data_IF_084644263659
#
_entry.id   IF_084644263659
#
_cell.length_a   1.000
_cell.length_b   1.000
_cell.length_c   1.000
_cell.angle_alpha   90.00
_cell.angle_beta   90.00
_cell.angle_gamma   90.00
#
_symmetry.space_group_name_H-M   'P 1'
#
loop_
_entity.id
_entity.type
_entity.pdbx_description
1 polymer ?
#
# COMPACT_ATOMS: atom_id res chain seq x y z
N UNK A 1 45.14 48.90 -31.49
CA UNK A 1 44.13 49.45 -31.41
C UNK A 1 43.08 48.09 -32.12
N UNK A 2 43.62 46.87 -32.47
CA UNK A 2 42.63 46.03 -32.99
C UNK A 2 41.75 45.12 -32.71
N UNK A 3 42.24 45.13 -31.30
CA UNK A 3 41.34 43.65 -30.43
C UNK A 3 40.26 44.13 -29.64
N UNK A 4 39.99 45.69 -29.80
CA UNK A 4 38.37 45.74 -28.86
C UNK A 4 37.20 46.09 -30.22
N UNK A 5 37.63 45.96 -31.54
CA UNK A 5 36.43 46.17 -32.23
C UNK A 5 36.19 44.01 -32.48
N UNK A 6 37.24 43.09 -32.34
CA UNK A 6 36.26 41.89 -32.91
C UNK A 6 35.51 41.82 -31.35
N UNK A 7 35.63 42.00 -30.29
CA UNK A 7 34.61 41.59 -29.46
C UNK A 7 33.36 42.55 -29.41
N UNK A 8 33.33 43.40 -30.07
CA UNK A 8 31.53 44.43 -30.28
C UNK A 8 30.73 43.73 -31.52
N UNK A 9 31.96 43.42 -32.32
CA UNK A 9 30.60 42.28 -33.50
C UNK A 9 30.37 41.36 -33.23
N UNK A 10 31.00 40.26 -32.26
CA UNK A 10 30.57 39.18 -32.00
C UNK A 10 29.23 38.94 -30.84
N UNK A 11 29.28 40.33 -30.11
CA UNK A 11 28.64 40.15 -29.20
C UNK A 11 26.95 40.58 -29.81
N UNK A 12 27.40 41.49 -30.84
CA UNK A 12 25.92 42.34 -31.60
C UNK A 12 25.83 41.00 -32.35
N UNK A 13 26.33 40.19 -32.93
CA UNK A 13 25.73 39.24 -34.02
C UNK A 13 24.81 37.90 -33.10
N UNK A 14 25.36 37.56 -31.66
CA UNK A 14 24.92 36.66 -30.72
C UNK A 14 23.40 37.10 -30.01
N UNK A 15 23.47 38.25 -30.14
CA UNK A 15 22.42 39.19 -29.50
C UNK A 15 21.25 39.01 -30.58
N UNK A 16 21.37 39.54 -31.81
CA UNK A 16 20.43 39.59 -33.40
C UNK A 16 20.22 37.75 -33.32
N UNK A 17 21.29 36.87 -33.15
CA UNK A 17 20.52 35.24 -33.04
C UNK A 17 19.86 35.00 -32.22
N UNK A 18 19.99 34.95 -30.84
CA UNK A 18 19.14 34.68 -29.82
C UNK A 18 17.88 35.69 -30.11
N UNK A 19 17.67 36.66 -30.10
CA UNK A 19 16.58 37.59 -30.75
C UNK A 19 15.83 36.76 -31.36
N UNK A 20 16.15 36.53 -32.85
CA UNK A 20 15.38 35.68 -33.53
C UNK A 20 15.31 34.79 -33.61
N UNK A 21 15.64 33.84 -32.33
CA UNK A 21 15.16 32.48 -31.61
C UNK A 21 14.14 32.91 -30.92
N UNK A 22 14.13 33.58 -30.21
CA UNK A 22 12.88 34.08 -28.88
C UNK A 22 11.59 34.51 -29.98
N UNK A 23 11.82 35.60 -31.04
CA UNK A 23 10.69 35.83 -31.46
C UNK A 23 10.27 34.90 -32.37
N UNK A 24 10.84 34.14 -33.12
CA UNK A 24 10.21 33.48 -34.25
C UNK A 24 9.67 31.66 -33.36
N UNK A 25 9.88 31.63 -32.10
CA UNK A 25 8.91 31.08 -31.62
C UNK A 25 7.69 31.58 -30.93
N UNK A 26 7.48 32.65 -30.88
CA UNK A 26 6.02 33.36 -30.64
C UNK A 26 4.79 33.04 -31.21
N UNK A 27 5.01 32.19 -32.54
CA UNK A 27 3.46 32.69 -33.46
C UNK A 27 3.26 31.24 -33.91
N UNK A 28 3.44 29.91 -33.07
CA UNK A 28 3.18 28.82 -33.08
C UNK A 28 2.42 28.21 -31.99
N UNK A 29 2.22 29.15 -31.16
CA UNK A 29 1.25 28.33 -29.86
C UNK A 29 0.13 28.65 -30.08
N UNK A 30 -0.84 29.37 -31.08
CA UNK A 30 -2.47 29.41 -30.81
C UNK A 30 -3.26 28.23 -31.83
N UNK A 31 -2.34 26.67 -31.70
CA UNK A 31 -3.41 26.05 -32.32
C UNK A 31 -3.05 24.58 -31.42
N UNK A 32 -2.49 24.76 -30.33
CA UNK A 32 -2.70 23.28 -29.27
C UNK A 32 -4.48 23.34 -28.67
N UNK A 33 -5.75 22.68 -29.38
CA UNK A 33 -6.61 22.49 -29.08
C UNK A 33 -7.05 22.47 -27.80
N UNK A 34 -7.79 23.12 -27.59
CA UNK A 34 -8.90 23.27 -26.18
C UNK A 34 -9.70 21.95 -26.61
N UNK A 35 -10.05 21.29 -27.82
CA UNK A 35 -10.50 20.03 -27.57
C UNK A 35 -9.64 18.78 -26.76
N UNK A 36 -8.35 18.56 -26.27
CA UNK A 36 -7.53 17.77 -25.79
C UNK A 36 -7.92 18.39 -24.06
N UNK A 37 -8.07 18.95 -23.24
CA UNK A 37 -8.38 19.53 -22.16
C UNK A 37 -9.30 19.61 -22.13
N UNK A 38 -10.35 19.54 -23.35
CA UNK A 38 -12.08 19.27 -22.55
C UNK A 38 -12.27 17.64 -22.41
N UNK A 39 -11.62 16.88 -23.33
CA UNK A 39 -11.94 15.18 -23.04
C UNK A 39 -10.82 15.12 -21.65
N UNK A 40 -9.79 15.32 -21.75
CA UNK A 40 -9.24 15.14 -20.02
C UNK A 40 -9.97 15.53 -18.95
N UNK A 41 -10.63 16.53 -19.02
CA UNK A 41 -11.60 17.06 -18.06
C UNK A 41 -12.58 15.82 -17.99
N UNK A 42 -13.49 15.76 -18.71
CA UNK A 42 -14.58 14.71 -18.65
C UNK A 42 -14.28 13.22 -18.58
N UNK A 43 -13.10 12.65 -19.10
CA UNK A 43 -12.86 11.38 -18.57
C UNK A 43 -12.04 11.45 -17.19
N UNK A 44 -11.85 12.54 -16.59
CA UNK A 44 -11.17 12.37 -15.05
C UNK A 44 -12.66 12.69 -14.30
N UNK A 45 -13.53 13.25 -15.04
CA UNK A 45 -14.97 13.41 -13.89
C UNK A 45 -15.65 12.17 -14.53
N UNK A 46 -15.77 11.45 -15.03
CA UNK A 46 -16.62 10.45 -15.17
C UNK A 46 -16.08 9.28 -14.01
N UNK A 47 -14.97 9.35 -14.29
CA UNK A 47 -13.83 8.11 -13.14
C UNK A 47 -13.66 8.67 -11.89
N UNK A 48 -14.37 9.72 -11.57
CA UNK A 48 -14.62 10.46 -10.19
C UNK A 48 -15.65 10.02 -9.91
N UNK A 49 -16.64 10.49 -11.04
CA UNK A 49 -18.34 9.92 -10.78
C UNK A 49 -18.42 8.14 -10.24
N UNK A 50 -17.92 7.77 -11.53
CA UNK A 50 -17.81 6.00 -11.07
C UNK A 50 -17.43 5.47 -10.09
N UNK A 51 -16.32 6.32 -9.13
CA UNK A 51 -15.35 5.89 -7.93
C UNK A 51 -16.50 6.27 -7.03
N UNK A 52 -17.13 7.52 -7.26
CA UNK A 52 -18.21 7.94 -6.02
C UNK A 52 -19.00 6.79 -5.72
N UNK A 53 -19.61 6.48 -6.77
CA UNK A 53 -20.90 5.23 -6.92
C UNK A 53 -20.42 4.36 -6.57
N UNK A 54 -19.25 3.57 -7.17
CA UNK A 54 -18.90 2.89 -6.44
C UNK A 54 -18.46 2.69 -4.72
N UNK A 55 -18.25 3.46 -4.35
CA UNK A 55 -17.72 3.81 -2.65
C UNK A 55 -19.43 4.18 -1.96
N UNK A 56 -19.81 4.55 -2.51
CA UNK A 56 -21.48 4.88 -1.96
C UNK A 56 -22.13 3.53 -2.06
N UNK A 57 -22.22 2.30 -3.15
CA UNK A 57 -22.76 0.81 -3.13
C UNK A 57 -21.63 -0.13 -2.39
N UNK A 58 -20.58 0.51 -2.01
CA UNK A 58 -19.90 -0.67 -0.98
C UNK A 58 -20.38 -0.22 0.59
N UNK A 59 -20.27 1.22 0.78
CA UNK A 59 -20.49 2.22 2.38
C UNK A 59 -21.97 1.40 1.91
N UNK A 60 -22.91 1.13 1.56
CA UNK A 60 -24.03 0.45 1.26
C UNK A 60 -24.35 -0.74 1.74
N UNK A 61 -23.45 -1.70 1.08
CA UNK A 61 -23.28 -3.11 1.37
C UNK A 61 -22.57 -3.58 2.46
N UNK A 62 -22.12 -2.71 2.81
CA UNK A 62 -21.11 -2.51 4.21
C UNK A 62 -21.94 -2.22 5.33
N UNK A 63 -22.96 -1.30 5.56
CA UNK A 63 -23.78 -0.99 6.51
C UNK A 63 -24.20 -2.23 7.50
N UNK A 64 -24.85 -3.38 6.61
CA UNK A 64 -25.71 -4.67 7.46
C UNK A 64 -24.37 -5.36 8.38
N UNK A 65 -22.88 -4.73 8.49
CA UNK A 65 -22.10 -5.91 9.37
C UNK A 65 -22.13 -4.61 11.09
N UNK A 66 -22.69 -3.38 10.64
CA UNK A 66 -22.18 -2.52 11.81
C UNK A 66 -20.97 -2.69 12.53
N UNK A 67 -19.96 -2.13 11.43
CA UNK A 67 -18.53 -2.56 11.55
C UNK A 67 -18.11 -0.54 11.76
N UNK A 68 -17.55 -0.03 12.81
CA UNK A 68 -16.77 0.95 12.69
C UNK A 68 -16.06 1.33 12.37
N UNK A 69 -14.98 2.12 11.87
CA UNK A 69 -13.79 2.49 11.43
C UNK A 69 -12.96 2.38 12.47
N UNK A 70 -12.82 2.35 14.02
CA UNK A 70 -12.08 2.41 14.89
C UNK A 70 -11.05 1.47 15.26
N UNK A 71 -9.72 2.44 15.36
CA UNK A 71 -8.33 0.96 15.36
C UNK A 71 -7.85 0.89 16.95
N UNK A 72 -8.01 0.04 17.28
CA UNK A 72 -7.71 -0.43 18.42
C UNK A 72 -6.04 -1.04 18.41
N UNK A 73 -5.10 -0.32 18.91
CA UNK A 73 -3.39 -0.68 18.93
C UNK A 73 -3.17 -1.68 20.40
N UNK A 74 -2.37 -2.86 19.82
CA UNK A 74 -1.86 -3.52 20.72
C UNK A 74 -0.86 -2.97 21.81
N UNK A 75 -0.56 -1.89 21.23
CA UNK A 75 0.37 -1.10 22.39
C UNK A 75 0.28 0.44 21.80
N UNK A 76 0.47 1.43 22.60
CA UNK A 76 0.51 2.97 22.34
C UNK A 76 1.38 2.87 20.96
N UNK A 77 0.77 3.35 20.02
CA UNK A 77 1.94 4.34 18.83
C UNK A 77 1.48 5.54 18.73
N UNK A 78 2.59 5.75 17.68
CA UNK A 78 3.01 7.19 17.16
C UNK A 78 3.67 7.20 16.17
N UNK A 79 3.61 8.14 15.12
CA UNK A 79 3.99 7.86 13.67
C UNK A 79 5.51 7.88 13.98
N UNK A 80 6.15 6.79 13.55
CA UNK A 80 7.82 6.54 13.45
C UNK A 80 8.42 8.06 12.76
N UNK A 81 9.66 8.33 13.09
CA UNK A 81 10.64 8.93 12.51
C UNK A 81 10.92 8.49 11.35
N UNK A 82 11.39 9.04 9.93
CA UNK A 82 11.75 8.28 8.80
C UNK A 82 13.08 7.70 9.70
N UNK A 83 13.76 6.03 9.12
CA UNK A 83 14.76 5.57 9.08
C UNK A 83 14.76 4.91 11.05
N UNK A 84 13.93 5.53 11.41
CA UNK A 84 13.84 4.89 12.66
C UNK A 84 13.53 3.64 13.20
N UNK A 85 12.81 2.74 12.07
CA UNK A 85 12.66 1.80 12.26
C UNK A 85 13.45 0.25 11.83
N UNK A 86 13.25 -0.58 11.75
CA UNK A 86 13.83 -1.74 11.45
C UNK A 86 13.56 -3.35 11.55
N UNK A 87 13.11 -3.41 10.22
CA UNK A 87 12.60 -5.01 10.63
C UNK A 87 13.70 -5.70 11.65
N UNK A 88 12.79 -7.17 11.74
CA UNK A 88 13.37 -8.49 12.68
C UNK A 88 13.46 -9.16 12.10
N UNK A 89 14.18 -10.27 12.01
CA UNK A 89 13.94 -11.75 11.76
C UNK A 89 13.79 -12.62 12.80
N UNK A 90 12.56 -13.30 12.38
CA UNK A 90 12.21 -14.71 13.09
C UNK A 90 12.25 -15.85 12.48
N UNK A 91 13.15 -16.84 12.22
CA UNK A 91 12.77 -18.12 12.14
C UNK A 91 13.59 -18.08 10.71
N UNK A 92 14.28 -17.18 9.93
CA UNK A 92 14.51 -16.72 9.27
C UNK A 92 13.57 -15.87 7.90
N UNK A 93 12.74 -15.23 8.51
CA UNK A 93 11.24 -14.56 8.08
C UNK A 93 11.38 -12.80 8.59
N UNK A 94 10.99 -11.75 7.96
CA UNK A 94 11.27 -10.69 8.65
C UNK A 94 9.61 -10.56 9.25
N UNK A 95 9.73 -9.96 10.52
CA UNK A 95 8.82 -9.08 11.54
C UNK A 95 8.91 -8.19 11.57
N UNK A 96 7.92 -6.97 11.51
CA UNK A 96 7.83 -5.54 12.07
C UNK A 96 8.65 -5.04 13.16
N UNK A 97 9.24 -4.12 13.20
CA UNK A 97 9.35 -3.45 14.49
C UNK A 97 8.25 -3.24 15.16
N UNK A 98 8.33 -3.84 16.47
CA UNK A 98 6.89 -3.74 17.04
C UNK A 98 6.77 -2.38 17.91
N UNK A 99 7.78 -1.37 17.88
CA UNK A 99 7.64 0.14 18.43
C UNK A 99 6.88 0.99 17.23
N UNK A 100 7.07 0.27 16.51
CA UNK A 100 6.81 1.04 14.70
C UNK A 100 5.79 0.78 14.23
N UNK A 101 5.23 -0.59 14.64
CA UNK A 101 4.41 -1.82 13.77
C UNK A 101 4.18 -2.06 14.98
N UNK A 102 3.07 -2.11 16.27
CA UNK A 102 2.71 -3.09 17.16
C UNK A 102 1.78 -3.74 16.68
N UNK A 103 0.73 -3.75 15.73
CA UNK A 103 -0.02 -4.27 15.34
C UNK A 103 -1.33 -3.34 15.67
N UNK A 104 -3.06 -4.10 15.02
CA UNK A 104 -3.85 -3.49 15.67
C UNK A 104 -5.08 -4.33 15.00
N UNK A 105 -6.30 -4.21 15.85
CA UNK A 105 -7.59 -4.34 15.31
C UNK A 105 -8.61 -3.47 15.00
N UNK A 106 -9.59 -4.05 14.10
CA UNK A 106 -11.13 -3.28 14.70
C UNK A 106 -11.81 -3.95 15.60
N UNK A 107 -11.73 -3.26 16.36
CA UNK A 107 -13.16 -3.86 17.91
C UNK A 107 -14.04 -4.10 17.34
N UNK A 108 -14.89 -3.72 16.52
CA UNK A 108 -16.53 -4.29 15.79
C UNK A 108 -16.10 -5.27 14.83
N UNK A 109 -15.39 -5.87 14.59
CA UNK A 109 -15.40 -7.20 13.52
C UNK A 109 -14.86 -8.49 14.94
N UNK A 110 -16.21 -9.23 15.06
CA UNK A 110 -15.96 -10.68 15.37
C UNK A 110 -15.80 -11.62 14.86
N UNK A 111 -15.86 -12.70 15.56
CA UNK A 111 -15.73 -13.88 14.85
C UNK A 111 -16.96 -14.18 14.17
N UNK A 112 -18.09 -13.58 14.44
CA UNK A 112 -19.21 -13.97 13.53
C UNK A 112 -19.83 -13.40 12.37
N UNK A 113 -19.03 -11.69 12.42
CA UNK A 113 -18.89 -11.23 11.24
C UNK A 113 -17.80 -11.93 10.79
N UNK A 114 -16.76 -12.28 10.75
CA UNK A 114 -15.84 -13.46 9.86
C UNK A 114 -16.95 -14.49 9.51
N UNK A 115 -17.76 -15.12 9.76
CA UNK A 115 -18.16 -16.23 9.39
C UNK A 115 -19.41 -16.26 8.52
N UNK A 116 -19.35 -14.54 8.64
CA UNK A 116 -20.61 -14.59 7.69
C UNK A 116 -20.02 -14.46 6.03
N UNK A 117 -20.90 -15.29 5.42
CA UNK A 117 -20.57 -15.47 4.08
C UNK A 117 -20.58 -14.05 3.04
N UNK A 118 -21.70 -12.99 3.85
CA UNK A 118 -21.50 -12.00 2.92
C UNK A 118 -20.48 -10.93 3.31
N UNK A 119 -19.43 -11.38 4.24
CA UNK A 119 -18.65 -10.41 4.97
C UNK A 119 -16.94 -10.28 3.68
N UNK A 120 -16.97 -8.91 3.71
CA UNK A 120 -15.61 -8.76 2.98
C UNK A 120 -14.68 -7.86 3.78
N UNK A 121 -13.41 -8.19 3.64
CA UNK A 121 -12.52 -7.04 4.25
C UNK A 121 -12.53 -5.43 3.67
N UNK A 122 -13.08 -5.40 2.32
CA UNK A 122 -13.58 -4.06 1.52
C UNK A 122 -13.99 -2.99 2.67
N UNK A 123 -14.86 -3.87 4.00
CA UNK A 123 -16.12 -2.73 4.06
C UNK A 123 -15.16 -2.35 5.85
N UNK A 124 -13.75 -2.62 5.94
CA UNK A 124 -12.59 -2.32 6.67
C UNK A 124 -11.82 -1.54 5.85
N UNK A 125 -11.39 -1.68 4.12
CA UNK A 125 -10.25 -1.21 3.89
C UNK A 125 -10.41 0.09 3.77
N UNK A 126 -9.44 1.00 4.02
CA UNK A 126 -8.93 2.22 3.18
C UNK A 126 -10.01 3.47 3.92
N UNK A 127 -10.61 3.47 5.04
CA UNK A 127 -11.86 4.17 6.14
C UNK A 127 -10.69 4.77 7.17
N UNK A 128 -10.05 4.37 7.63
CA UNK A 128 -9.15 5.61 8.34
C UNK A 128 -7.21 6.10 6.82
N UNK A 129 -6.93 5.35 6.35
CA UNK A 129 -5.86 5.28 5.72
C UNK A 129 -5.89 5.17 4.50
N UNK A 130 -5.69 6.88 3.91
CA UNK A 130 -5.23 6.16 2.06
C UNK A 130 -4.08 5.52 1.69
N UNK A 131 -4.52 4.62 0.57
CA UNK A 131 -3.19 3.98 0.18
C UNK A 131 -1.93 4.71 -0.43
N UNK A 132 -2.29 6.26 -0.37
CA UNK A 132 -1.21 7.41 -0.30
C UNK A 132 -0.19 7.33 1.09
N UNK A 133 -1.24 7.21 2.01
CA UNK A 133 -0.53 7.95 3.62
C UNK A 133 -0.02 6.30 3.59
N UNK A 134 -0.08 5.08 3.74
CA UNK A 134 0.29 3.99 3.46
C UNK A 134 1.82 3.59 3.48
N UNK A 135 2.35 4.27 1.94
CA UNK A 135 3.49 4.58 1.89
C UNK A 135 4.57 5.21 2.55
N UNK A 136 4.44 5.98 3.84
CA UNK A 136 5.08 6.68 4.70
C UNK A 136 5.86 5.35 5.51
N UNK A 137 4.84 4.14 5.32
CA UNK A 137 6.01 2.75 6.00
C UNK A 137 7.90 2.90 5.34
N UNK A 138 7.61 2.61 4.14
CA UNK A 138 8.74 2.64 3.36
C UNK A 138 9.45 3.97 3.93
N UNK A 139 9.51 4.90 4.30
CA UNK A 139 10.31 5.90 5.02
C UNK A 139 10.85 5.50 6.51
N UNK A 140 9.23 5.11 7.13
CA UNK A 140 9.77 4.94 8.72
C UNK A 140 10.92 3.49 8.73
N UNK A 141 10.84 2.73 7.86
CA UNK A 141 11.83 1.35 7.97
C UNK A 141 12.98 2.35 7.20
N UNK A 142 13.33 3.37 6.52
CA UNK A 142 14.58 3.20 5.94
C UNK A 142 14.81 2.73 4.37
N UNK A 143 13.47 2.17 3.93
CA UNK A 143 13.14 2.02 2.45
C UNK A 143 13.39 3.15 1.50
N UNK A 144 13.59 3.00 0.23
CA UNK A 144 13.24 3.58 -0.39
C UNK A 144 11.45 3.10 -1.13
N UNK A 145 10.59 3.78 -1.43
CA UNK A 145 9.43 3.37 -1.98
C UNK A 145 9.62 2.40 -3.76
N UNK A 146 9.25 1.27 -3.79
CA UNK A 146 9.55 0.46 -4.88
C UNK A 146 8.96 0.73 -6.32
N UNK A 147 9.67 1.20 -7.27
CA UNK A 147 9.19 1.30 -8.42
C UNK A 147 8.97 -0.20 -9.31
N UNK A 148 7.60 -0.18 -9.73
CA UNK A 148 7.11 -1.32 -10.63
C UNK A 148 7.09 -2.61 -9.84
N UNK A 149 6.83 -2.28 -8.47
CA UNK A 149 6.75 -3.40 -7.79
C UNK A 149 5.15 -4.31 -7.90
N UNK A 150 5.11 -4.94 -8.73
CA UNK A 150 3.53 -5.43 -9.75
C UNK A 150 3.81 -6.47 -10.43
N UNK A 151 2.72 -8.02 -9.89
CA UNK A 151 3.07 -9.01 -10.33
C UNK A 151 4.56 -9.73 -10.17
N UNK A 152 4.97 -10.58 -11.03
CA UNK A 152 6.71 -11.22 -10.74
C UNK A 152 7.72 -10.11 -10.24
N UNK A 153 7.36 -8.99 -10.50
CA UNK A 153 8.44 -7.74 -10.09
C UNK A 153 8.15 -7.28 -8.82
N UNK A 154 6.84 -7.66 -7.96
CA UNK A 154 6.57 -7.11 -6.75
C UNK A 154 7.64 -7.26 -5.62
N UNK A 155 8.48 -7.07 -5.44
CA UNK A 155 9.58 -7.20 -4.25
C UNK A 155 9.10 -6.69 -2.74
N UNK A 156 8.10 -5.96 -2.73
CA UNK A 156 7.41 -5.56 -1.38
C UNK A 156 6.07 -5.29 -1.73
N UNK A 157 5.42 -5.60 -0.44
CA UNK A 157 3.90 -4.96 -0.02
C UNK A 157 4.41 -4.30 1.20
N UNK A 158 3.48 -3.34 1.19
CA UNK A 158 2.79 -2.21 2.30
C UNK A 158 1.42 -3.68 2.65
N UNK A 159 1.97 -4.48 4.12
CA UNK A 159 1.00 -5.44 4.74
C UNK A 159 0.69 -4.91 5.88
N UNK A 160 -0.42 -5.74 6.37
CA UNK A 160 -1.14 -5.27 7.27
C UNK A 160 -0.82 -6.86 8.64
N UNK A 161 0.35 -6.13 9.56
CA UNK A 161 0.64 -7.52 9.92
C UNK A 161 -0.49 -8.40 11.12
N UNK A 162 -1.90 -7.88 11.57
CA UNK A 162 -3.35 -8.38 11.91
C UNK A 162 -3.64 -8.29 10.57
N UNK A 163 -3.90 -9.34 9.65
CA UNK A 163 -4.16 -9.17 8.43
C UNK A 163 -6.16 -8.78 8.77
N UNK A 164 -6.43 -8.11 7.26
CA UNK A 164 -8.27 -8.03 7.35
C UNK A 164 -9.28 -8.75 7.11
N UNK A 165 -8.51 -9.81 7.12
CA UNK A 165 -9.40 -11.40 7.04
C UNK A 165 -9.74 -11.62 8.50
N UNK A 166 -8.42 -11.25 9.72
CA UNK A 166 -8.84 -11.56 10.72
C UNK A 166 -9.06 -10.46 11.30
N UNK A 167 -10.05 -9.44 11.37
CA UNK A 167 -10.53 -8.00 11.72
C UNK A 167 -9.28 -7.16 11.94
N UNK A 168 -8.19 -7.19 11.45
CA UNK A 168 -7.32 -6.35 11.55
C UNK A 168 -7.51 -4.96 11.01
N UNK A 169 -6.52 -3.77 11.96
CA UNK A 169 -7.46 -2.67 11.44
C UNK A 169 -6.68 -2.33 10.24
N UNK A 170 -7.33 -0.99 9.24
CA UNK A 170 -6.49 -0.87 8.01
C UNK A 170 -5.61 0.62 8.51
N UNK A 171 -5.12 0.69 9.52
CA UNK A 171 -4.67 1.83 10.37
C UNK A 171 -2.97 1.61 10.31
N UNK A 172 -2.28 3.37 10.03
CA UNK A 172 -0.36 2.81 9.75
C UNK A 172 -0.04 2.06 10.90
N UNK A 173 -0.39 1.99 12.19
CA UNK A 173 0.22 1.36 12.80
C UNK A 173 0.12 -0.27 12.88
N UNK A 174 -0.83 -0.42 11.73
CA UNK A 174 -0.77 -1.92 11.78
C UNK A 174 0.22 -2.30 10.36
N UNK A 175 0.51 -1.40 9.27
CA UNK A 175 0.99 -1.54 8.21
C UNK A 175 2.74 -1.51 8.06
N UNK A 176 3.40 -1.98 7.18
CA UNK A 176 4.71 -2.25 7.39
C UNK A 176 4.88 -2.62 6.15
N UNK A 177 6.40 -2.11 5.78
CA UNK A 177 7.19 -2.92 4.36
C UNK A 177 7.42 -4.43 4.49
N UNK A 178 7.04 -5.06 4.41
CA UNK A 178 7.33 -6.74 3.96
C UNK A 178 7.91 -6.88 2.65
N UNK A 179 9.08 -7.22 2.35
CA UNK A 179 9.80 -7.24 1.11
C UNK A 179 11.14 -8.03 1.24
N UNK A 180 11.38 -8.47 0.16
CA UNK A 180 12.00 -9.66 -0.30
C UNK A 180 11.52 -11.34 0.02
N UNK A 181 12.49 -12.50 -0.29
CA UNK A 181 13.84 -12.38 -0.84
C UNK A 181 13.55 -11.64 -2.41
N UNK A 182 13.84 -10.84 -3.30
CA UNK A 182 14.02 -10.30 -4.33
C UNK A 182 14.37 -11.50 -5.58
N UNK A 183 15.35 -12.78 -5.26
CA UNK A 183 15.71 -13.45 -6.16
C UNK A 183 15.00 -14.57 -6.19
N UNK A 184 13.66 -14.70 -5.65
CA UNK A 184 13.01 -15.73 -5.48
C UNK A 184 11.50 -15.26 -6.52
N UNK A 185 10.94 -16.73 -6.88
CA UNK A 185 9.86 -16.42 -7.27
C UNK A 185 8.81 -15.81 -6.56
N UNK A 186 7.38 -15.27 -7.29
CA UNK A 186 6.84 -14.69 -6.50
C UNK A 186 6.07 -15.36 -5.28
N UNK A 187 6.16 -16.73 -5.67
CA UNK A 187 5.17 -16.99 -4.47
C UNK A 187 5.68 -17.82 -3.11
N UNK A 188 7.44 -17.37 -3.31
CA UNK A 188 8.11 -17.67 -2.17
C UNK A 188 9.16 -16.46 -1.70
N UNK A 189 8.45 -15.12 -2.10
CA UNK A 189 8.25 -14.02 -1.27
C UNK A 189 7.51 -13.95 0.24
N UNK A 190 8.68 -13.08 0.97
CA UNK A 190 7.79 -13.02 2.29
C UNK A 190 6.32 -12.75 2.64
N UNK A 191 5.85 -12.03 1.95
CA UNK A 191 4.67 -11.46 2.08
C UNK A 191 3.47 -12.58 1.58
N UNK A 192 4.02 -13.31 0.42
CA UNK A 192 3.42 -14.81 0.29
C UNK A 192 3.68 -15.40 0.97
N UNK A 193 4.55 -15.77 1.41
CA UNK A 193 4.61 -17.05 2.50
C UNK A 193 4.16 -16.39 4.06
N UNK A 194 3.58 -15.29 4.14
CA UNK A 194 2.79 -14.36 5.03
C UNK A 194 1.49 -15.11 5.04
N UNK A 195 0.76 -14.47 3.44
CA UNK A 195 -0.32 -15.12 3.07
C UNK A 195 -1.07 -16.37 3.56
N UNK A 196 -0.14 -17.26 3.71
CA UNK A 196 -0.79 -18.66 4.02
C UNK A 196 -1.07 -18.66 4.88
N UNK A 197 -0.22 -17.96 5.98
CA UNK A 197 -0.52 -17.77 7.22
C UNK A 197 -2.22 -17.38 8.00
N UNK A 198 -2.21 -16.07 7.24
CA UNK A 198 -3.30 -15.28 7.40
C UNK A 198 -4.24 -16.60 6.48
N UNK A 199 -4.57 -16.72 5.57
CA UNK A 199 -5.38 -18.09 5.20
C UNK A 199 -5.49 -18.83 6.05
N UNK A 200 -4.91 -19.47 6.81
CA UNK A 200 -4.79 -20.63 7.66
C UNK A 200 -5.36 -20.32 8.87
N UNK A 201 -5.20 -18.53 9.61
CA UNK A 201 -5.63 -18.66 10.73
C UNK A 201 -7.14 -17.81 10.85
N UNK A 202 -7.63 -17.65 9.20
CA UNK A 202 -8.98 -16.76 8.98
C UNK A 202 -9.98 -18.37 8.91
N UNK A 203 -9.15 -19.42 8.05
CA UNK A 203 -10.27 -20.88 8.33
C UNK A 203 -10.41 -21.37 9.57
N UNK A 204 -8.80 -21.51 10.50
CA UNK A 204 -9.31 -21.72 11.51
C UNK A 204 -10.02 -20.93 12.94
N UNK A 205 -10.22 -19.78 12.77
CA UNK A 205 -11.45 -18.38 12.93
C UNK A 205 -12.77 -19.05 12.76
N UNK A 206 -12.77 -19.31 11.16
CA UNK A 206 -14.41 -19.48 10.75
C UNK A 206 -14.60 -20.54 11.19
N UNK A 207 -14.02 -21.72 11.37
CA UNK A 207 -14.43 -22.87 11.76
C UNK A 207 -14.89 -23.08 13.18
N UNK A 208 -14.28 -21.90 13.83
CA UNK A 208 -14.39 -22.11 15.45
C UNK A 208 -13.47 -23.03 16.25
N UNK A 209 -12.32 -23.27 15.09
CA UNK A 209 -11.03 -24.15 15.92
C UNK A 209 -10.19 -23.08 16.96
N UNK A 210 -10.15 -22.09 16.28
CA UNK A 210 -9.28 -20.72 16.96
C UNK A 210 -10.18 -19.73 17.35
N UNK A 211 -10.17 -18.73 18.38
CA UNK A 211 -10.92 -17.61 18.95
C UNK A 211 -10.20 -16.47 18.26
N UNK A 212 -11.11 -15.57 17.93
CA UNK A 212 -10.56 -14.60 16.87
C UNK A 212 -9.63 -14.06 17.73
N UNK A 213 -9.33 -13.09 19.06
CA UNK A 213 -8.16 -12.69 19.84
C UNK A 213 -6.98 -13.31 19.74
N UNK A 214 -6.86 -14.52 20.08
CA UNK A 214 -5.77 -15.60 19.73
C UNK A 214 -5.04 -15.93 18.33
N UNK A 215 -5.81 -15.43 17.42
CA UNK A 215 -5.37 -15.37 16.28
C UNK A 215 -4.57 -14.21 15.96
N UNK A 216 -5.87 -12.90 16.32
CA UNK A 216 -4.68 -11.87 16.21
C UNK A 216 -3.98 -11.30 17.04
N UNK A 217 -3.48 -11.78 18.41
CA UNK A 217 -2.46 -11.79 19.44
C UNK A 217 -1.42 -12.26 18.35
N UNK A 218 -1.45 -13.56 18.65
CA UNK A 218 -0.46 -14.51 17.90
C UNK A 218 -0.14 -13.98 16.38
N UNK A 219 -0.35 -13.65 15.34
CA UNK A 219 -0.11 -13.33 14.19
C UNK A 219 0.76 -12.08 14.65
N UNK A 220 0.49 -11.46 15.81
CA UNK A 220 1.23 -9.94 15.45
C UNK A 220 2.24 -10.12 16.75
N UNK A 221 2.40 -11.29 17.11
CA UNK A 221 3.65 -11.12 18.12
C UNK A 221 4.57 -12.02 17.56
N UNK A 222 3.89 -13.08 16.88
CA UNK A 222 4.82 -13.78 15.76
C UNK A 222 4.14 -14.91 14.45
N UNK A 223 4.23 -14.13 13.68
CA UNK A 223 3.25 -15.20 12.71
C UNK A 223 4.42 -16.21 11.96
N UNK A 224 5.46 -16.22 12.26
CA UNK A 224 5.97 -17.64 11.63
C UNK A 224 5.95 -18.76 12.35
N UNK A 225 5.48 -18.70 13.75
CA UNK A 225 5.03 -19.56 14.45
C UNK A 225 4.08 -20.52 13.98
N UNK A 226 3.16 -19.95 12.67
CA UNK A 226 1.95 -20.68 12.12
C UNK A 226 2.25 -21.24 10.86
N UNK A 227 3.76 -21.30 10.32
CA UNK A 227 4.54 -22.00 9.33
C UNK A 227 3.82 -23.00 9.13
N UNK A 228 4.37 -23.98 9.77
CA UNK A 228 4.52 -25.38 8.97
C UNK A 228 2.94 -25.98 9.15
N UNK A 229 2.03 -25.02 10.00
CA UNK A 229 0.46 -25.49 9.76
C UNK A 229 -0.08 -24.89 8.82
N UNK A 230 0.24 -23.73 8.75
CA UNK A 230 -0.22 -22.97 7.09
C UNK A 230 0.12 -23.61 5.84
N UNK A 231 1.36 -24.67 5.96
CA UNK A 231 2.05 -24.73 4.82
C UNK A 231 1.31 -26.63 4.41
N UNK A 232 1.00 -27.08 5.49
CA UNK A 232 0.25 -28.28 5.08
C UNK A 232 -1.35 -27.89 5.10
N UNK A 233 -1.76 -26.83 5.85
CA UNK A 233 -3.29 -26.19 5.56
C UNK A 233 -3.45 -26.24 4.02
N UNK A 234 -2.81 -25.26 3.55
CA UNK A 234 -2.70 -25.15 2.17
C UNK A 234 -2.11 -26.36 1.20
N UNK A 235 -1.36 -27.09 1.40
CA UNK A 235 -1.35 -28.32 0.73
C UNK A 235 -2.48 -29.28 0.98
N UNK A 236 -2.92 -29.09 1.73
CA UNK A 236 -4.34 -30.12 1.95
C UNK A 236 -5.36 -29.39 0.84
N UNK A 237 -5.50 -28.15 0.57
CA UNK A 237 -6.65 -27.25 0.05
C UNK A 237 -6.14 -27.47 -1.68
N UNK A 238 -4.82 -27.76 -2.11
CA UNK A 238 -4.69 -27.55 -3.63
C UNK A 238 -4.36 -26.54 -3.73
N UNK A 239 -3.72 -25.57 -2.60
CA UNK A 239 -2.75 -24.01 -2.58
C UNK A 239 -3.41 -22.90 -2.20
N UNK A 240 -3.02 -21.94 -1.23
CA UNK A 240 -3.50 -20.79 -1.00
C UNK A 240 -3.23 -19.64 -1.49
N UNK A 241 -3.02 -19.42 -2.86
CA UNK A 241 -2.94 -18.25 -3.49
C UNK A 241 -2.54 -18.31 -5.00
#
# INVERSE_FOLDING_TARGET
>A
MFRRFASFVFTLVVAVVVFSIVWGRGSRLDHYNDHGYRNFRHERRGDYEKRSHRKEREQQYCAQFDVTYTSQYFSRWHHPRAGSCSALLRDGYPVPDPSCTPGGINPSVTAATLRDPAWRTGCIRNHETSEKAKHKAYRWYGLRDPHRNYGDTQVCELDHLVPLELGGADGLGNIWPECGPSHTVLQDRYFKVKDRVENYLAYEVKSGRMPLAAAQHGIAENWTQYLDAANQYCESIGGCG
#
